data_IF_993321288642
#
_entry.id   IF_993321288642
#
_cell.length_a   1.000
_cell.length_b   1.000
_cell.length_c   1.000
_cell.angle_alpha   90.00
_cell.angle_beta   90.00
_cell.angle_gamma   90.00
#
_symmetry.space_group_name_H-M   'P 1'
#
loop_
_entity.id
_entity.type
_entity.pdbx_description
1 polymer ?
#
# COMPACT_ATOMS: atom_id res chain seq x y z
N UNK A 1 0.60 -2.13 -4.20
CA UNK A 1 1.96 -2.84 -3.70
C UNK A 1 2.61 -2.10 -5.31
N UNK A 2 3.83 -1.85 -4.65
CA UNK A 2 5.24 -1.10 -5.74
C UNK A 2 6.17 -1.53 -5.39
N UNK A 3 7.19 -2.03 -5.90
CA UNK A 3 8.38 -2.82 -5.36
C UNK A 3 9.71 -1.67 -5.63
N UNK A 4 10.19 -1.13 -5.05
CA UNK A 4 10.89 -0.08 -4.82
C UNK A 4 12.22 -0.04 -5.70
N UNK A 5 12.89 -1.03 -5.85
CA UNK A 5 14.36 -1.47 -6.66
C UNK A 5 13.67 -1.89 -7.72
N UNK A 6 13.03 -2.70 -7.89
CA UNK A 6 12.23 -2.99 -9.40
C UNK A 6 11.69 -1.99 -10.21
N UNK A 7 10.72 -1.15 -9.47
CA UNK A 7 9.98 0.06 -10.09
C UNK A 7 8.79 -1.21 -10.52
N UNK A 8 8.20 -2.27 -10.15
CA UNK A 8 7.05 -2.79 -10.67
C UNK A 8 5.91 -2.75 -10.10
N UNK A 9 4.66 -2.51 -10.45
CA UNK A 9 3.47 -2.22 -9.58
C UNK A 9 3.22 -3.58 -9.99
N UNK A 10 2.07 -4.13 -8.69
CA UNK A 10 0.73 -4.50 -8.74
C UNK A 10 -0.76 -4.21 -8.15
N UNK A 11 -1.75 -4.01 -9.32
CA UNK A 11 -2.55 -4.02 -8.97
C UNK A 11 -4.08 -5.01 -8.87
N UNK A 12 -4.45 -5.43 -8.09
CA UNK A 12 -5.36 -6.49 -8.10
C UNK A 12 -7.24 -5.99 -7.18
N UNK A 13 -7.92 -6.65 -7.64
CA UNK A 13 -9.16 -6.45 -7.45
C UNK A 13 -9.69 -7.69 -6.44
N UNK A 14 -10.07 -6.79 -4.93
CA UNK A 14 -10.23 -7.80 -3.72
C UNK A 14 -11.66 -7.91 -3.81
N UNK A 15 -12.33 -8.47 -2.87
CA UNK A 15 -13.81 -8.33 -2.77
C UNK A 15 -13.87 -7.40 -1.58
N UNK A 16 -13.27 -6.81 -0.79
CA UNK A 16 -13.13 -5.65 0.37
C UNK A 16 -11.55 -5.37 0.36
N UNK A 17 -11.48 -4.50 1.65
CA UNK A 17 -10.05 -3.71 1.83
C UNK A 17 -10.15 -4.54 3.77
N UNK A 18 -10.88 -5.73 4.12
CA UNK A 18 -10.62 -5.92 5.34
C UNK A 18 -9.36 -6.87 5.30
N UNK A 19 -8.87 -6.83 6.77
CA UNK A 19 -7.53 -7.72 6.53
C UNK A 19 -7.18 -9.06 6.24
N UNK A 20 -8.23 -9.80 6.36
CA UNK A 20 -8.46 -11.08 5.90
C UNK A 20 -8.64 -11.38 5.03
N UNK A 21 -9.05 -10.42 4.10
CA UNK A 21 -8.80 -10.28 2.47
C UNK A 21 -7.32 -10.08 1.94
N UNK A 22 -7.07 -8.54 2.79
CA UNK A 22 -5.18 -8.11 2.23
C UNK A 22 -4.39 -9.18 2.58
N UNK A 23 -4.31 -9.37 3.85
CA UNK A 23 -2.76 -10.34 4.44
C UNK A 23 -2.59 -11.05 3.15
N UNK A 24 -3.70 -11.98 3.02
CA UNK A 24 -3.38 -13.17 2.10
C UNK A 24 -2.72 -12.41 0.90
N UNK A 25 -3.09 -11.26 -0.02
CA UNK A 25 -3.01 -10.90 -1.21
C UNK A 25 -0.95 -10.49 -0.75
N UNK A 26 -1.13 -9.76 0.41
CA UNK A 26 0.54 -9.40 0.55
C UNK A 26 1.36 -10.36 0.79
N UNK A 27 1.10 -11.60 1.87
CA UNK A 27 1.85 -13.15 1.82
C UNK A 27 2.44 -13.08 0.66
N UNK A 28 1.36 -13.85 -0.60
CA UNK A 28 1.19 -14.52 -1.57
C UNK A 28 2.43 -13.57 -2.62
N UNK A 29 2.52 -12.04 -2.62
CA UNK A 29 2.74 -11.33 -4.01
C UNK A 29 4.29 -10.82 -3.31
N UNK A 30 4.95 -10.97 -2.08
CA UNK A 30 5.77 -10.65 -1.72
C UNK A 30 6.73 -11.87 -1.02
N UNK A 31 7.97 -11.45 -0.82
CA UNK A 31 8.77 -12.30 -0.23
C UNK A 31 9.01 -12.67 1.29
N UNK A 32 8.92 -12.84 2.00
CA UNK A 32 8.94 -13.41 3.59
C UNK A 32 9.87 -12.56 4.03
N UNK A 33 11.43 -11.95 2.92
CA UNK A 33 12.71 -10.95 3.74
C UNK A 33 12.02 -9.36 3.19
N UNK A 34 10.46 -9.14 2.67
CA UNK A 34 10.29 -7.98 2.35
C UNK A 34 9.96 -7.13 3.10
N UNK A 35 10.37 -5.69 3.14
CA UNK A 35 9.88 -4.41 4.15
C UNK A 35 8.62 -4.02 3.37
N UNK A 36 7.68 -4.15 4.10
CA UNK A 36 6.46 -3.53 3.62
C UNK A 36 6.28 -2.07 4.40
N UNK A 37 6.40 -1.32 3.73
CA UNK A 37 5.69 0.37 3.92
C UNK A 37 4.70 0.81 3.52
N UNK A 38 3.51 0.94 4.61
CA UNK A 38 1.66 1.32 4.35
C UNK A 38 1.85 2.88 4.99
N UNK A 39 0.17 2.92 5.34
CA UNK A 39 -0.34 4.44 5.98
C UNK A 39 -0.53 3.46 7.24
N UNK A 40 -1.30 4.22 7.91
CA UNK A 40 -2.43 3.66 9.29
C UNK A 40 -3.63 2.55 9.16
N UNK A 41 -3.51 2.36 7.94
CA UNK A 41 -4.54 0.91 7.96
C UNK A 41 -4.37 -0.04 8.49
N UNK A 42 -5.63 -0.46 9.21
CA UNK A 42 -5.57 -1.93 10.02
C UNK A 42 -5.87 -3.22 9.30
N UNK A 43 -5.56 -2.85 8.04
CA UNK A 43 -5.75 -4.48 6.87
C UNK A 43 -4.19 -4.81 7.64
N UNK A 44 -3.06 -3.97 7.65
CA UNK A 44 -2.06 -4.41 7.67
C UNK A 44 -1.24 -4.70 9.25
N UNK A 45 -1.92 -4.58 10.00
CA UNK A 45 -1.55 -4.85 11.40
C UNK A 45 -1.19 -6.28 11.69
N UNK A 46 -1.43 -7.43 11.04
CA UNK A 46 -0.55 -8.70 10.84
C UNK A 46 0.44 -8.81 10.37
N UNK A 47 0.98 -8.06 9.22
CA UNK A 47 2.28 -8.04 8.38
C UNK A 47 3.21 -7.91 9.66
N UNK A 48 3.73 -7.39 10.43
CA UNK A 48 4.70 -7.49 11.15
C UNK A 48 4.69 -9.25 12.13
N UNK A 49 3.96 -9.83 12.23
CA UNK A 49 3.77 -10.53 12.63
C UNK A 49 4.18 -12.08 11.44
N UNK A 50 4.19 -11.83 10.49
CA UNK A 50 4.61 -13.26 9.82
C UNK A 50 5.94 -13.16 9.74
N UNK A 51 7.05 -12.37 10.40
CA UNK A 51 8.38 -11.84 10.72
C UNK A 51 9.25 -11.06 9.31
N UNK A 52 7.98 -10.91 8.14
CA UNK A 52 8.04 -9.12 7.41
C UNK A 52 8.68 -8.21 8.41
N UNK A 53 9.50 -7.76 7.20
CA UNK A 53 9.88 -6.57 8.29
C UNK A 53 8.54 -5.07 7.86
N UNK A 54 7.69 -4.42 8.67
CA UNK A 54 7.04 -3.44 8.34
C UNK A 54 7.27 -2.18 9.36
N UNK A 55 7.23 -1.03 8.05
CA UNK A 55 7.08 0.42 8.55
C UNK A 55 5.52 0.72 8.25
N UNK A 56 5.46 1.60 8.91
CA UNK A 56 4.48 2.67 9.07
C UNK A 56 4.53 3.93 9.05
N UNK A 57 3.73 4.75 8.40
CA UNK A 57 3.30 6.24 8.75
C UNK A 57 1.87 6.51 9.13
N UNK A 58 1.39 7.78 9.81
CA UNK A 58 0.57 7.75 10.42
C UNK A 58 -0.32 9.44 10.24
N UNK A 59 -1.00 9.46 9.09
CA UNK A 59 -1.71 10.71 8.64
C UNK A 59 -2.60 11.34 9.61
N UNK A 60 -3.26 10.71 10.18
CA UNK A 60 -3.97 11.36 11.57
C UNK A 60 -3.28 12.09 12.64
N UNK A 61 -1.59 11.79 12.63
CA UNK A 61 -0.49 12.47 13.84
C UNK A 61 0.07 13.47 12.73
N UNK A 62 -0.60 13.71 11.69
CA UNK A 62 0.39 14.72 10.28
C UNK A 62 1.83 13.95 10.05
N UNK A 63 1.67 12.60 10.03
CA UNK A 63 3.23 12.40 9.70
C UNK A 63 3.17 11.77 8.11
N UNK A 64 4.09 11.72 7.30
CA UNK A 64 3.81 11.96 5.76
C UNK A 64 4.77 10.74 5.04
N UNK A 65 6.35 10.43 6.23
CA UNK A 65 7.53 10.27 5.87
C UNK A 65 8.21 9.99 7.36
N UNK A 66 8.62 9.02 7.06
CA UNK A 66 9.82 8.99 8.51
C UNK A 66 10.86 8.38 7.73
N UNK A 67 12.03 8.93 8.66
CA UNK A 67 13.32 8.34 8.88
C UNK A 67 13.68 7.86 10.61
N UNK A 68 13.86 6.19 10.25
CA UNK A 68 13.84 5.62 10.97
C UNK A 68 15.27 5.41 11.01
N UNK A 69 16.21 5.85 10.65
CA UNK A 69 17.74 5.19 10.91
C UNK A 69 18.69 6.74 11.25
N UNK A 70 18.20 8.14 10.89
CA UNK A 70 18.73 9.09 10.47
C UNK A 70 19.37 9.96 10.10
N UNK A 71 19.52 8.86 8.89
CA UNK A 71 20.66 9.44 7.30
C UNK A 71 20.21 10.29 6.72
N UNK A 72 19.03 10.95 6.90
CA UNK A 72 18.23 12.24 6.36
C UNK A 72 17.25 11.81 4.86
N UNK A 73 17.37 10.27 4.79
CA UNK A 73 16.56 9.71 4.07
C UNK A 73 15.57 9.31 4.51
N UNK A 74 14.31 9.69 3.99
CA UNK A 74 12.83 8.94 4.47
C UNK A 74 12.27 8.06 3.83
N UNK A 75 12.96 6.69 4.47
CA UNK A 75 12.36 5.22 3.95
C UNK A 75 10.92 5.24 4.03
N UNK A 76 10.29 5.44 5.23
CA UNK A 76 8.94 5.30 5.69
C UNK A 76 7.86 6.43 4.94
N UNK A 77 7.09 5.67 4.31
CA UNK A 77 6.13 5.99 3.07
C UNK A 77 5.11 5.78 2.45
N UNK A 78 4.10 6.43 1.95
CA UNK A 78 3.73 5.88 1.01
C UNK A 78 3.09 6.38 0.03
N UNK A 79 3.80 7.38 -0.35
CA UNK A 79 3.65 8.69 -1.48
C UNK A 79 3.73 8.27 -2.79
N UNK A 80 4.17 6.94 -2.69
CA UNK A 80 4.72 6.33 -4.56
C UNK A 80 3.20 5.72 -5.05
N UNK A 81 2.71 5.04 -3.73
CA UNK A 81 1.56 4.30 -4.74
C UNK A 81 0.10 5.38 -4.32
N UNK A 82 0.44 6.48 -3.76
CA UNK A 82 -0.49 7.67 -3.87
C UNK A 82 -0.85 8.18 -4.46
N UNK A 83 0.62 8.72 -5.71
CA UNK A 83 0.80 9.11 -6.44
C UNK A 83 0.47 8.53 -7.80
N UNK A 84 0.29 6.58 -7.70
CA UNK A 84 -0.10 6.02 -8.57
C UNK A 84 -1.17 5.91 -8.99
N UNK A 85 -1.82 6.49 -7.56
CA UNK A 85 -3.79 5.79 -7.38
C UNK A 85 -3.72 7.18 -7.93
N UNK A 86 -3.98 8.18 -7.52
CA UNK A 86 -4.42 9.57 -8.15
C UNK A 86 -4.41 9.77 -9.85
N UNK A 87 -2.92 9.08 -9.88
CA UNK A 87 -3.32 9.02 -11.72
C UNK A 87 -4.05 8.02 -12.90
N UNK A 88 -4.38 6.74 -11.75
CA UNK A 88 -5.26 5.93 -12.19
C UNK A 88 -6.68 6.61 -11.78
N UNK A 89 -6.82 7.09 -10.62
CA UNK A 89 -8.25 8.19 -10.41
C UNK A 89 -8.62 8.41 -11.54
N UNK A 90 -7.64 9.72 -12.07
CA UNK A 90 -7.92 10.66 -13.02
C UNK A 90 -7.95 9.91 -14.57
N UNK A 91 -7.44 8.87 -14.90
CA UNK A 91 -7.15 8.09 -15.88
C UNK A 91 -8.86 7.30 -16.13
N UNK A 92 -9.45 7.45 -14.73
CA UNK A 92 -10.81 6.15 -14.50
C UNK A 92 -11.95 7.57 -14.45
N UNK A 93 -11.29 8.89 -14.77
CA UNK A 93 -12.91 9.80 -14.20
C UNK A 93 -13.64 10.24 -15.29
N UNK A 94 -12.97 10.34 -16.51
CA UNK A 94 -13.70 9.89 -17.90
C UNK A 94 -15.30 8.98 -18.25
N UNK A 95 -14.71 7.77 -17.61
CA UNK A 95 -15.63 6.75 -18.27
C UNK A 95 -17.14 6.85 -17.41
N UNK A 96 -16.99 7.73 -16.30
CA UNK A 96 -18.54 8.41 -15.83
C UNK A 96 -19.26 7.55 -14.65
N UNK A 97 -18.32 6.64 -14.47
CA UNK A 97 -18.65 5.22 -13.93
C UNK A 97 -18.16 3.91 -13.87
N UNK A 98 -16.85 3.68 -13.53
CA UNK A 98 -16.84 2.77 -13.47
C UNK A 98 -17.58 1.29 -12.43
N UNK A 99 -17.52 0.20 -13.10
CA UNK A 99 -18.67 -0.71 -11.83
C UNK A 99 -17.81 -0.77 -10.19
N UNK A 100 -18.56 -0.46 -9.38
CA UNK A 100 -18.06 -0.22 -7.94
C UNK A 100 -17.04 -1.12 -7.63
N UNK A 101 -17.01 -2.28 -8.62
CA UNK A 101 -15.99 -3.56 -8.92
C UNK A 101 -14.43 -3.18 -8.91
N UNK A 102 -14.52 -1.98 -9.32
CA UNK A 102 -13.63 -1.47 -10.40
C UNK A 102 -12.56 -0.51 -9.38
N UNK A 103 -13.66 0.31 -8.75
CA UNK A 103 -13.25 1.45 -8.06
C UNK A 103 -13.10 1.68 -6.68
N UNK A 104 -13.76 0.13 -5.84
CA UNK A 104 -13.02 -0.04 -4.79
C UNK A 104 -11.92 -1.05 -4.68
N UNK A 105 -11.66 -1.82 -5.24
CA UNK A 105 -10.97 -2.69 -5.46
C UNK A 105 -9.43 -2.62 -6.10
N UNK A 106 -8.61 -1.73 -5.79
CA UNK A 106 -7.39 -1.89 -6.19
C UNK A 106 -6.46 -1.38 -4.71
N UNK A 107 -5.80 -2.53 -4.48
CA UNK A 107 -5.45 -3.05 -3.23
C UNK A 107 -4.35 -1.50 -2.39
N UNK A 108 -4.92 -0.55 -1.64
CA UNK A 108 -3.75 0.35 -1.40
C UNK A 108 -3.29 -0.17 -0.37
N UNK A 109 -1.95 -0.91 -0.91
CA UNK A 109 -1.06 -1.24 -0.48
C UNK A 109 0.13 -0.71 -0.77
#
# INVERSE_FOLDING_TARGET
MVGREAGQIRLEVCDDTQQATIQPEVEQKTEPTTTLYTDESNAYNRVAGTGQGHGTVCHSQKEWARDDDGDGIREVHCNTIEGIWAGLRNFLRPFRGVHKNLAQYVLHV
#
